data_IF_604569542950
#
_entry.id   IF_604569542950
#
_cell.length_a   1.000
_cell.length_b   1.000
_cell.length_c   1.000
_cell.angle_alpha   90.00
_cell.angle_beta   90.00
_cell.angle_gamma   90.00
#
_symmetry.space_group_name_H-M   'P 1'
#
loop_
_entity.id
_entity.type
_entity.pdbx_description
1 polymer ?
#
# COMPACT_ATOMS: atom_id res chain seq x y z
N UNK A 1 -5.68 -27.71 -2.66
CA UNK A 1 -4.98 -26.76 -1.92
C UNK A 1 -5.27 -25.12 -2.04
N UNK A 2 -6.11 -24.73 -1.25
CA UNK A 2 -6.92 -23.49 -1.67
C UNK A 2 -5.76 -22.15 -1.45
N UNK A 3 -5.19 -21.22 -2.93
CA UNK A 3 -4.15 -20.68 -2.94
C UNK A 3 -4.72 -19.14 -2.41
N UNK A 4 -3.74 -18.72 -0.93
CA UNK A 4 -3.94 -18.20 -0.52
C UNK A 4 -2.65 -17.40 -1.19
N UNK A 5 -3.15 -16.37 -2.09
CA UNK A 5 -2.60 -15.76 -2.63
C UNK A 5 -1.37 -14.96 -1.94
N UNK A 6 -0.34 -15.20 -2.20
CA UNK A 6 1.24 -14.38 -1.42
C UNK A 6 0.78 -12.69 -1.59
N UNK A 7 0.11 -12.18 -1.32
CA UNK A 7 -0.34 -10.49 -1.29
C UNK A 7 -0.12 -10.19 0.21
N UNK A 8 0.68 -9.41 0.39
CA UNK A 8 1.53 -8.80 1.90
C UNK A 8 -0.31 -8.41 2.43
N UNK A 9 -0.76 -8.93 3.20
CA UNK A 9 -1.97 -8.03 3.90
C UNK A 9 -1.88 -6.49 4.55
N UNK A 10 -0.83 -6.29 4.38
CA UNK A 10 -1.02 -4.65 4.41
C UNK A 10 -1.40 -4.04 3.21
N UNK A 11 -1.48 -4.38 1.74
CA UNK A 11 -1.38 -3.77 0.49
C UNK A 11 -3.43 -3.93 0.32
N UNK A 12 -4.19 -4.79 1.73
CA UNK A 12 -5.76 -4.86 1.42
C UNK A 12 -6.03 -3.84 2.26
N UNK A 13 -5.49 -3.26 2.95
CA UNK A 13 -6.24 -2.22 4.45
C UNK A 13 -6.51 -1.05 3.59
N UNK A 14 -7.68 -0.51 4.02
CA UNK A 14 -7.97 0.62 3.50
C UNK A 14 -6.56 2.02 4.22
N UNK A 15 -6.60 3.17 3.39
CA UNK A 15 -5.97 3.97 4.06
C UNK A 15 -6.28 4.63 5.73
N UNK A 16 -5.26 4.99 6.56
CA UNK A 16 -5.59 5.53 8.18
C UNK A 16 -4.98 6.48 7.97
N UNK A 17 -5.18 7.69 8.14
CA UNK A 17 -4.36 8.91 8.70
C UNK A 17 -3.99 8.86 10.54
N UNK A 18 -4.58 8.11 10.92
CA UNK A 18 -4.50 8.25 12.44
C UNK A 18 -5.12 9.53 13.05
N UNK A 19 -5.17 9.78 14.33
CA UNK A 19 -5.54 10.87 15.22
C UNK A 19 -4.98 11.86 15.15
N UNK A 20 -3.23 11.87 15.01
CA UNK A 20 -2.81 13.23 14.83
C UNK A 20 -2.71 14.31 13.73
N UNK A 21 -2.68 15.53 13.59
CA UNK A 21 -2.72 16.52 12.82
C UNK A 21 -1.73 16.72 11.64
N UNK A 22 -0.67 16.37 11.38
CA UNK A 22 0.04 16.65 10.59
C UNK A 22 -0.04 16.31 9.26
N UNK A 23 0.36 16.84 8.21
CA UNK A 23 -0.04 16.44 6.55
C UNK A 23 0.96 15.91 5.93
N UNK A 24 1.47 14.78 6.35
CA UNK A 24 2.77 14.33 5.72
C UNK A 24 2.19 13.25 4.38
N UNK A 25 2.50 13.72 3.70
CA UNK A 25 2.90 12.70 2.34
C UNK A 25 3.18 11.52 2.21
N UNK A 26 2.08 10.65 2.23
CA UNK A 26 2.90 9.14 2.08
C UNK A 26 1.80 8.07 0.77
N UNK A 27 2.61 7.19 0.44
CA UNK A 27 1.55 6.52 -0.53
C UNK A 27 1.29 4.99 0.02
N UNK A 28 0.09 4.67 -0.46
CA UNK A 28 -0.64 3.92 -0.35
C UNK A 28 -0.94 2.90 -1.13
N UNK A 29 -1.54 1.40 -1.66
CA UNK A 29 -1.49 1.10 -2.52
C UNK A 29 -3.21 1.03 -2.69
N UNK A 30 -3.87 1.41 -3.78
CA UNK A 30 -5.34 1.34 -3.97
C UNK A 30 -5.54 -0.28 -4.44
N UNK A 31 -6.66 -0.75 -3.94
CA UNK A 31 -6.86 -1.74 -4.59
C UNK A 31 -7.85 -2.01 -5.73
N UNK A 32 -8.39 -0.69 -5.95
CA UNK A 32 -9.48 -0.39 -7.13
C UNK A 32 -9.04 -0.08 -8.08
N UNK A 33 -7.93 0.79 -7.99
CA UNK A 33 -7.26 1.35 -9.26
C UNK A 33 -5.81 0.03 -9.36
N UNK A 34 -5.52 -0.72 -8.75
CA UNK A 34 -4.29 -1.48 -8.45
C UNK A 34 -3.31 -0.25 -8.88
N UNK A 35 -3.00 0.82 -7.62
CA UNK A 35 -1.59 1.57 -8.31
C UNK A 35 -1.42 2.21 -7.20
N UNK A 36 -0.29 2.50 -7.05
CA UNK A 36 0.35 3.22 -5.54
C UNK A 36 -0.27 4.47 -5.77
N UNK A 37 -0.93 5.43 -4.77
CA UNK A 37 -1.13 6.27 -4.87
C UNK A 37 -0.58 7.29 -3.60
N UNK A 38 -1.22 9.08 -3.68
CA UNK A 38 -0.80 9.68 -1.87
C UNK A 38 -1.81 9.63 -1.36
N UNK A 39 -1.66 9.95 -0.34
CA UNK A 39 -2.73 10.62 0.70
C UNK A 39 -1.62 10.92 1.78
N UNK A 40 -2.61 12.18 2.90
CA UNK A 40 -1.87 12.46 4.07
C UNK A 40 -2.04 11.55 4.93
N UNK A 41 -0.61 11.91 5.84
CA UNK A 41 -0.98 10.44 7.31
C UNK A 41 -0.86 11.82 8.12
N UNK A 42 -1.46 11.39 9.37
CA UNK A 42 -1.58 12.80 10.34
C UNK A 42 -0.58 12.48 11.36
N UNK A 43 0.33 11.86 11.56
CA UNK A 43 1.93 11.00 11.76
C UNK A 43 2.08 10.76 13.32
N UNK A 44 0.91 9.84 13.37
CA UNK A 44 1.04 8.73 14.49
C UNK A 44 -0.34 8.03 14.22
N UNK A 45 -0.10 6.95 14.94
CA UNK A 45 -1.19 5.32 14.61
C UNK A 45 -1.32 5.52 13.08
N UNK A 46 -2.44 4.90 12.25
CA UNK A 46 -2.27 4.32 11.01
C UNK A 46 -1.76 2.82 10.78
N UNK A 47 -1.85 2.66 9.89
CA UNK A 47 -1.73 1.34 9.54
C UNK A 47 -0.48 1.13 8.53
N UNK A 48 -0.38 -0.20 8.26
CA UNK A 48 0.54 -0.65 7.48
C UNK A 48 0.32 -0.28 6.22
N UNK A 49 -0.42 -0.18 5.20
CA UNK A 49 -0.67 0.44 4.29
C UNK A 49 -0.05 1.97 3.76
N UNK A 50 0.78 2.39 4.04
CA UNK A 50 1.34 3.57 3.93
C UNK A 50 3.24 3.09 4.44
N UNK A 51 3.69 3.67 3.26
CA UNK A 51 4.60 3.71 2.25
C UNK A 51 5.39 5.22 2.26
N UNK A 52 7.04 5.15 2.66
CA UNK A 52 7.45 6.46 1.91
C UNK A 52 7.20 7.03 1.01
N UNK A 53 7.28 5.96 -0.04
CA UNK A 53 7.79 6.18 -1.51
C UNK A 53 6.89 5.68 -2.38
N UNK A 54 6.47 5.90 -3.46
CA UNK A 54 5.78 5.41 -4.20
C UNK A 54 6.29 4.18 -4.91
N UNK A 55 7.76 3.88 -4.89
CA UNK A 55 8.76 2.42 -4.78
C UNK A 55 8.29 1.52 -4.14
N UNK A 56 8.62 2.21 -2.60
CA UNK A 56 8.21 1.30 -1.75
C UNK A 56 6.73 0.51 -1.72
N UNK A 57 6.13 1.10 -1.96
CA UNK A 57 4.70 0.83 -2.24
C UNK A 57 4.30 -0.03 -2.94
N UNK A 58 5.18 0.85 -4.22
CA UNK A 58 5.30 -1.01 -5.85
C UNK A 58 5.75 -1.70 -5.33
N UNK A 59 7.02 -2.12 -4.67
CA UNK A 59 7.77 -3.39 -4.34
C UNK A 59 7.16 -4.10 -3.45
N UNK A 60 6.12 -3.46 -2.44
CA UNK A 60 5.31 -4.16 -1.44
C UNK A 60 4.02 -5.45 -2.12
N UNK A 61 3.63 -3.88 -2.94
CA UNK A 61 2.13 -4.81 -3.19
C UNK A 61 1.75 -4.97 -4.94
N UNK A 62 2.71 -4.37 -5.70
CA UNK A 62 2.67 -5.03 -7.14
C UNK A 62 3.70 -6.41 -7.03
N UNK A 63 2.71 -7.39 -6.61
CA UNK A 63 3.92 -8.67 -7.04
C UNK A 63 3.75 -8.90 -7.97
N UNK A 64 5.34 -9.01 -8.69
CA UNK A 64 5.66 -9.09 -10.08
C UNK A 64 4.54 -10.13 -10.47
N UNK A 65 4.18 -9.34 -11.59
CA UNK A 65 3.40 -10.25 -12.91
C UNK A 65 4.46 -11.00 -12.92
N UNK A 66 4.37 -12.86 -12.72
CA UNK A 66 5.54 -13.67 -12.93
C UNK A 66 6.33 -12.97 -14.60
N UNK A 67 7.30 -12.76 -14.64
CA UNK A 67 8.35 -12.94 -15.99
C UNK A 67 7.61 -13.76 -16.97
N UNK A 68 6.19 -14.27 -17.30
CA UNK A 68 6.03 -14.69 -18.51
C UNK A 68 6.09 -13.73 -20.06
N UNK A 69 7.04 -13.54 -20.38
CA UNK A 69 6.75 -12.81 -22.36
C UNK A 69 5.51 -13.83 -22.58
N UNK A 70 4.16 -13.51 -22.97
CA UNK A 70 3.67 -13.91 -24.34
C UNK A 70 4.40 -13.64 -25.35
#
# INVERSE_FOLDING_TARGET
>A
RPYISSGKPACLLQVDDGPCRAAIERYYYNTFTQKCEIFYYGGCKGNANNFNSYQECQKSCFRFPSKFPV
#
